data_IF_122075910800
#
_entry.id   IF_122075910800
#
_cell.length_a   1.000
_cell.length_b   1.000
_cell.length_c   1.000
_cell.angle_alpha   90.00
_cell.angle_beta   90.00
_cell.angle_gamma   90.00
#
_symmetry.space_group_name_H-M   'P 1'
#
loop_
_entity.id
_entity.type
_entity.pdbx_description
1 polymer ?
#
# COMPACT_ATOMS: atom_id res chain seq x y z
N UNK A 1 -5.14 8.06 27.76
CA UNK A 1 -4.73 8.47 26.11
C UNK A 1 -5.96 7.67 25.28
N UNK A 2 -6.51 8.89 24.52
CA UNK A 2 -7.66 8.82 23.69
C UNK A 2 -7.24 7.96 22.58
N UNK A 3 -8.42 7.30 21.44
CA UNK A 3 -7.48 6.31 20.52
C UNK A 3 -7.49 7.88 19.19
N UNK A 4 -8.35 8.54 19.51
CA UNK A 4 -8.77 9.77 18.62
C UNK A 4 -7.49 9.88 18.93
N UNK A 5 -6.82 10.68 19.80
CA UNK A 5 -5.61 11.50 20.31
C UNK A 5 -4.04 11.17 19.80
N UNK A 6 -4.05 9.57 19.55
CA UNK A 6 -3.41 8.64 19.43
C UNK A 6 -3.03 8.50 17.91
N UNK A 7 -4.28 8.72 17.60
CA UNK A 7 -4.09 9.38 15.61
C UNK A 7 -3.73 10.02 15.25
N UNK A 8 -4.49 11.70 15.97
CA UNK A 8 -3.99 12.71 15.81
C UNK A 8 -2.77 13.27 15.81
N UNK A 9 -2.16 12.82 16.85
CA UNK A 9 -1.04 13.27 17.57
C UNK A 9 -0.07 12.36 16.01
N UNK A 10 0.01 10.83 16.00
CA UNK A 10 0.64 10.27 14.92
C UNK A 10 0.97 10.72 13.84
N UNK A 11 -0.37 11.70 13.27
CA UNK A 11 -0.51 12.32 12.06
C UNK A 11 0.09 13.34 12.06
N UNK A 12 -0.17 14.16 12.67
CA UNK A 12 0.31 15.63 13.12
C UNK A 12 1.78 15.36 13.18
N UNK A 13 2.43 14.38 13.77
CA UNK A 13 4.30 14.40 13.76
C UNK A 13 4.84 13.84 12.44
N UNK A 14 4.34 12.79 11.88
CA UNK A 14 5.03 11.87 11.28
C UNK A 14 4.18 12.12 9.66
N UNK A 15 3.20 12.31 9.69
CA UNK A 15 2.40 12.13 8.11
C UNK A 15 2.69 10.60 7.81
N UNK A 16 3.49 9.48 8.69
CA UNK A 16 3.39 8.44 7.87
C UNK A 16 2.00 7.47 7.69
N UNK A 17 1.69 7.28 7.20
CA UNK A 17 0.44 5.92 6.59
C UNK A 17 0.80 4.67 7.20
N UNK A 18 2.23 4.62 6.75
CA UNK A 18 2.38 2.89 7.32
C UNK A 18 2.24 2.66 8.90
N UNK A 19 2.96 3.54 9.35
CA UNK A 19 2.80 3.61 10.68
C UNK A 19 1.58 3.49 11.45
N UNK A 20 0.51 4.45 10.88
CA UNK A 20 -0.56 4.52 11.35
C UNK A 20 -1.17 3.12 11.20
N UNK A 21 -1.21 2.33 9.76
CA UNK A 21 -1.79 1.24 9.37
C UNK A 21 -1.61 -0.19 10.38
N UNK A 22 -0.27 0.40 10.33
CA UNK A 22 0.43 -1.33 10.78
C UNK A 22 0.25 -1.28 12.63
N UNK A 23 -0.15 -0.22 13.09
CA UNK A 23 -0.33 -0.38 14.61
C UNK A 23 -2.21 0.10 14.58
N UNK A 24 -2.84 -0.73 13.45
CA UNK A 24 -4.44 -0.97 13.90
C UNK A 24 -5.01 -0.08 13.93
N UNK A 25 -4.49 1.00 14.29
CA UNK A 25 -5.27 2.56 15.31
C UNK A 25 -6.28 2.77 14.78
N UNK A 26 -6.97 2.42 13.67
CA UNK A 26 -8.67 2.65 12.95
C UNK A 26 -8.79 1.15 13.10
N UNK A 27 -8.90 0.27 13.86
CA UNK A 27 -9.72 -1.11 13.86
C UNK A 27 -10.85 -1.09 15.12
N UNK A 28 -10.83 -0.01 15.85
CA UNK A 28 -12.09 0.34 17.03
C UNK A 28 -12.53 1.42 16.37
N UNK A 29 -13.76 0.97 15.34
CA UNK A 29 -14.55 2.18 15.25
C UNK A 29 -15.30 2.34 16.09
N UNK A 30 -16.26 1.84 17.10
CA UNK A 30 -16.90 2.44 18.21
C UNK A 30 -16.28 3.42 19.21
N UNK A 31 -15.07 3.07 19.66
CA UNK A 31 -13.75 4.01 20.15
C UNK A 31 -13.56 5.18 19.66
N UNK A 32 -13.45 5.38 17.90
CA UNK A 32 -13.16 6.58 17.61
C UNK A 32 -14.54 6.99 17.91
N UNK A 33 -15.76 6.63 17.03
CA UNK A 33 -16.98 7.60 16.97
C UNK A 33 -17.12 8.43 18.91
N UNK A 34 -16.95 6.98 19.72
CA UNK A 34 -17.78 7.28 21.02
C UNK A 34 -16.36 9.23 21.35
N UNK A 35 -15.65 9.21 20.68
CA UNK A 35 -14.60 10.33 21.49
C UNK A 35 -14.64 11.50 20.43
N UNK A 36 -15.05 11.64 19.20
CA UNK A 36 -15.79 12.20 18.27
C UNK A 36 -17.02 13.43 18.43
N UNK A 37 -17.95 11.85 19.79
CA UNK A 37 -19.16 12.45 20.42
C UNK A 37 -18.87 13.01 21.30
N UNK A 38 -18.05 13.04 22.35
CA UNK A 38 -17.36 13.93 23.16
C UNK A 38 -17.22 15.34 23.28
N UNK A 39 -16.99 15.40 21.92
CA UNK A 39 -15.92 16.90 21.30
C UNK A 39 -16.65 17.80 21.12
N UNK A 40 -16.56 19.27 21.46
CA UNK A 40 -17.38 20.58 21.01
C UNK A 40 -17.15 20.33 19.48
N UNK A 41 -18.58 21.09 19.18
CA UNK A 41 -18.84 21.49 17.89
C UNK A 41 -17.43 21.79 16.62
N UNK A 42 -16.87 22.87 17.50
CA UNK A 42 -15.54 23.73 16.84
C UNK A 42 -14.72 22.09 16.87
N UNK A 43 -14.31 21.50 18.11
CA UNK A 43 -13.26 20.52 17.83
C UNK A 43 -13.20 19.44 17.03
N UNK A 44 -15.04 19.10 16.88
CA UNK A 44 -15.02 18.33 16.24
C UNK A 44 -14.69 18.43 14.82
N UNK A 45 -15.24 19.44 14.23
CA UNK A 45 -15.10 20.09 13.17
C UNK A 45 -13.72 20.06 12.08
N UNK A 46 -12.85 20.38 13.66
CA UNK A 46 -10.99 20.45 13.29
C UNK A 46 -10.19 18.94 13.18
N UNK A 47 -11.09 17.92 13.66
CA UNK A 47 -10.44 16.94 14.32
C UNK A 47 -11.12 15.91 12.56
N UNK A 48 -12.37 15.99 12.48
CA UNK A 48 -13.21 15.53 10.82
C UNK A 48 -12.38 15.83 9.66
N UNK A 49 -11.88 17.20 9.65
CA UNK A 49 -10.88 17.72 8.56
C UNK A 49 -9.39 16.57 8.17
N UNK A 50 -8.82 16.59 9.93
CA UNK A 50 -7.88 15.87 10.02
C UNK A 50 -7.81 14.12 9.66
N UNK A 51 -9.38 13.70 9.86
CA UNK A 51 -9.50 12.61 9.53
C UNK A 51 -9.69 12.42 8.06
N UNK A 52 -10.25 13.31 7.43
CA UNK A 52 -10.56 13.08 5.81
C UNK A 52 -9.16 13.42 5.48
N UNK A 53 -8.31 14.42 5.95
CA UNK A 53 -6.95 14.13 5.35
C UNK A 53 -6.29 13.01 5.27
N UNK A 54 -6.85 12.43 6.31
CA UNK A 54 -5.87 10.72 7.04
C UNK A 54 -6.38 10.22 5.78
N UNK A 55 -7.93 9.65 5.68
CA UNK A 55 -8.85 9.02 4.63
C UNK A 55 -8.31 9.01 3.26
N UNK A 56 -7.70 10.49 2.76
CA UNK A 56 -7.40 10.67 1.61
C UNK A 56 -5.80 10.14 1.22
N UNK A 57 -4.95 10.07 1.89
CA UNK A 57 -3.84 9.96 2.33
C UNK A 57 -3.62 8.57 2.14
N UNK A 58 -4.35 7.55 2.76
CA UNK A 58 -4.60 6.15 3.03
C UNK A 58 -4.92 5.77 1.76
N UNK A 59 -6.57 6.23 0.81
CA UNK A 59 -6.75 6.01 -0.42
C UNK A 59 -5.05 6.01 -1.33
N UNK A 60 -4.26 7.13 -1.29
CA UNK A 60 -3.23 7.45 -2.30
C UNK A 60 -2.27 6.72 -1.83
N UNK A 61 -1.77 5.96 -0.70
CA UNK A 61 -1.38 5.10 -0.59
C UNK A 61 -1.73 3.50 -1.10
N UNK A 62 -3.03 3.26 -1.30
CA UNK A 62 -3.59 1.91 -1.86
C UNK A 62 -3.57 2.13 -2.82
N UNK A 63 -3.95 3.15 -3.55
CA UNK A 63 -3.31 3.36 -5.27
C UNK A 63 -2.40 3.27 -6.09
N UNK A 64 -1.10 3.78 -4.69
CA UNK A 64 0.54 3.36 -5.31
C UNK A 64 0.73 2.08 -5.18
N UNK A 65 0.26 1.33 -4.14
CA UNK A 65 0.44 -0.18 -3.97
C UNK A 65 0.02 -0.90 -4.87
N UNK A 66 -1.25 -0.51 -5.70
CA UNK A 66 -1.94 -1.15 -6.67
C UNK A 66 -1.00 -0.99 -7.39
N UNK A 67 -0.72 0.04 -8.11
CA UNK A 67 0.16 0.77 -9.00
C UNK A 67 1.63 -0.56 -8.88
N UNK A 68 2.33 -0.19 -8.26
CA UNK A 68 3.65 -0.98 -7.87
C UNK A 68 3.03 -2.78 -8.18
N UNK A 69 2.08 -3.11 -7.68
CA UNK A 69 1.94 -4.05 -7.74
C UNK A 69 1.70 -4.58 -9.51
N UNK A 70 1.06 -3.72 -10.37
CA UNK A 70 1.10 -4.11 -11.71
C UNK A 70 2.01 -3.72 -12.39
N UNK A 71 3.11 -3.04 -11.74
CA UNK A 71 4.61 -3.21 -12.02
C UNK A 71 5.17 -4.24 -12.01
N UNK A 72 5.42 -4.48 -10.90
CA UNK A 72 6.03 -5.85 -10.50
C UNK A 72 5.69 -7.34 -11.04
N UNK A 73 4.46 -7.20 -11.46
CA UNK A 73 3.45 -8.33 -12.43
C UNK A 73 4.35 -8.18 -13.77
N UNK A 74 3.84 -7.03 -14.40
CA UNK A 74 4.54 -6.75 -15.27
C UNK A 74 6.52 -7.08 -15.91
N UNK A 75 6.64 -6.74 -14.67
CA UNK A 75 8.57 -7.32 -15.03
C UNK A 75 8.28 -8.43 -14.98
N UNK A 76 7.83 -9.35 -13.98
CA UNK A 76 7.90 -10.92 -13.68
C UNK A 76 7.44 -11.71 -15.37
N UNK A 77 6.21 -11.05 -15.99
CA UNK A 77 6.04 -11.55 -17.17
C UNK A 77 6.95 -11.51 -18.11
N UNK A 78 7.79 -10.14 -18.27
CA UNK A 78 8.65 -9.61 -18.97
C UNK A 78 10.07 -10.59 -18.85
N UNK A 79 10.67 -10.83 -17.41
CA UNK A 79 11.22 -11.40 -17.23
C UNK A 79 11.20 -13.05 -17.55
N UNK A 80 10.33 -13.89 -17.16
CA UNK A 80 9.52 -15.09 -18.15
C UNK A 80 9.54 -15.35 -19.06
N UNK A 81 9.53 -14.29 -19.79
CA UNK A 81 9.08 -14.37 -21.27
C UNK A 81 10.96 -14.64 -21.48
N UNK A 82 11.42 -13.93 -21.44
CA UNK A 82 12.95 -13.89 -21.51
C UNK A 82 13.58 -15.04 -21.27
N UNK A 83 13.42 -15.52 -20.30
CA UNK A 83 14.07 -17.16 -19.68
C UNK A 83 13.58 -17.50 -20.85
N UNK A 84 12.07 -17.69 -20.89
CA UNK A 84 12.00 -19.24 -22.14
C UNK A 84 12.18 -18.33 -23.32
N UNK A 85 12.36 -17.42 -23.70
CA UNK A 85 13.33 -17.49 -24.82
C UNK A 85 14.64 -17.63 -24.87
N UNK A 86 15.37 -17.28 -24.34
CA UNK A 86 16.91 -17.75 -23.99
C UNK A 86 17.12 -19.51 -24.11
N UNK A 87 16.08 -20.40 -22.99
CA UNK A 87 15.76 -21.46 -23.40
C UNK A 87 15.79 -21.98 -24.37
N UNK A 88 14.72 -21.52 -25.15
CA UNK A 88 14.04 -22.23 -26.39
C UNK A 88 15.42 -21.55 -27.48
N UNK A 89 16.36 -20.80 -27.83
CA UNK A 89 17.60 -20.48 -28.42
C UNK A 89 18.51 -21.88 -27.88
N UNK A 90 18.89 -21.55 -26.81
CA UNK A 90 19.79 -22.51 -26.12
C UNK A 90 19.29 -24.40 -26.72
N UNK A 91 18.04 -24.65 -26.36
CA UNK A 91 17.78 -25.79 -27.23
C UNK A 91 17.88 -26.33 -28.60
N UNK A 92 17.74 -24.63 -29.52
CA UNK A 92 17.81 -25.66 -30.57
C UNK A 92 18.60 -24.99 -31.42
N UNK A 93 19.77 -24.57 -30.42
CA UNK A 93 21.47 -24.46 -30.71
C UNK A 93 22.53 -26.18 -30.92
N UNK A 94 21.64 -26.68 -29.93
CA UNK A 94 22.08 -28.18 -29.26
C UNK A 94 21.04 -28.81 -30.46
N UNK A 95 19.93 -29.02 -30.97
CA UNK A 95 19.43 -29.86 -31.76
C UNK A 95 20.44 -29.29 -33.35
N UNK A 96 20.89 -27.73 -33.76
CA UNK A 96 21.27 -28.38 -35.08
C UNK A 96 22.68 -28.97 -34.90
N UNK A 97 23.40 -29.10 -33.56
CA UNK A 97 24.61 -29.40 -33.57
C UNK A 97 24.96 -30.62 -33.59
N UNK A 98 23.50 -31.66 -32.82
CA UNK A 98 23.29 -33.03 -33.34
C UNK A 98 22.76 -33.47 -34.70
N UNK A 99 22.52 -32.85 -35.69
CA UNK A 99 22.71 -33.60 -36.95
C UNK A 99 23.66 -33.34 -38.17
N UNK A 100 24.87 -33.27 -37.85
CA UNK A 100 26.14 -32.70 -38.22
C UNK A 100 27.41 -33.73 -38.12
N UNK A 101 26.82 -35.01 -37.09
CA UNK A 101 28.25 -35.78 -36.53
C UNK A 101 27.78 -37.07 -37.46
#
# INVERSE_FOLDING_TARGET
>A
MDILDSILEKWNKNKDIESLISEGLFSDQTAIQSSLEILSEEQRTHVLRQLDEIELAIRTYIEGIDKEKKDIKAQLDATLKSAKACLSYGSSIDIQNKGKE
#
